data_IF_549207680013
#
_entry.id   IF_549207680013
#
_cell.length_a   1.000
_cell.length_b   1.000
_cell.length_c   1.000
_cell.angle_alpha   90.00
_cell.angle_beta   90.00
_cell.angle_gamma   90.00
#
_symmetry.space_group_name_H-M   'P 1'
#
loop_
_entity.id
_entity.type
_entity.pdbx_description
1 polymer ?
#
# COMPACT_ATOMS: atom_id res chain seq x y z
N UNK A 1 -49.98 60.13 -56.11
CA UNK A 1 -50.71 59.23 -55.78
C UNK A 1 -49.47 58.45 -55.07
N UNK A 2 -49.32 57.82 -53.93
CA UNK A 2 -49.32 56.64 -52.66
C UNK A 2 -47.83 57.20 -52.36
N UNK A 3 -47.80 57.19 -51.22
CA UNK A 3 -47.01 56.73 -49.90
C UNK A 3 -46.37 55.46 -49.89
N UNK A 4 -44.90 55.83 -49.56
CA UNK A 4 -44.39 54.66 -48.88
C UNK A 4 -43.54 55.07 -47.45
N UNK A 5 -44.34 54.48 -46.54
CA UNK A 5 -43.68 54.92 -45.47
C UNK A 5 -42.06 53.84 -45.09
N UNK A 6 -41.25 54.44 -44.33
CA UNK A 6 -39.72 53.93 -44.45
C UNK A 6 -40.16 53.91 -42.72
N UNK A 7 -40.21 52.13 -42.26
CA UNK A 7 -39.93 51.91 -40.88
C UNK A 7 -38.50 51.26 -41.06
N UNK A 8 -37.72 52.09 -39.76
CA UNK A 8 -36.13 51.69 -39.37
C UNK A 8 -37.11 50.71 -38.49
N UNK A 9 -36.04 49.76 -38.61
CA UNK A 9 -36.15 48.60 -37.91
C UNK A 9 -34.59 48.71 -37.16
N UNK A 10 -34.91 49.39 -35.60
CA UNK A 10 -33.96 49.57 -34.52
C UNK A 10 -33.14 47.61 -34.21
N UNK A 11 -32.23 47.50 -34.52
CA UNK A 11 -31.54 46.51 -34.01
C UNK A 11 -30.88 46.81 -32.86
N UNK A 12 -31.18 45.94 -31.65
CA UNK A 12 -30.75 46.20 -30.20
C UNK A 12 -29.67 45.01 -30.41
N UNK A 13 -28.27 45.30 -30.48
CA UNK A 13 -27.42 44.42 -30.10
C UNK A 13 -26.99 44.01 -28.88
N UNK A 14 -27.16 43.44 -28.37
CA UNK A 14 -27.09 42.49 -26.93
C UNK A 14 -25.88 42.28 -27.00
N UNK A 15 -24.87 42.95 -26.13
CA UNK A 15 -23.33 42.65 -25.99
C UNK A 15 -23.29 41.97 -24.54
N UNK A 16 -23.61 40.56 -24.62
CA UNK A 16 -23.19 39.77 -23.34
C UNK A 16 -21.77 39.49 -22.61
N UNK A 17 -21.40 40.74 -22.02
CA UNK A 17 -20.28 40.83 -20.81
C UNK A 17 -20.11 39.36 -20.43
N UNK A 18 -19.02 38.67 -21.35
CA UNK A 18 -18.90 37.40 -19.86
C UNK A 18 -17.97 37.97 -19.42
N UNK A 19 -18.11 38.23 -17.78
CA UNK A 19 -16.98 38.11 -16.75
C UNK A 19 -16.38 37.20 -16.57
N UNK A 20 -15.00 37.28 -16.94
CA UNK A 20 -14.03 36.03 -16.53
C UNK A 20 -14.46 35.80 -15.05
N UNK A 21 -15.23 34.61 -14.88
CA UNK A 21 -15.37 33.76 -13.05
C UNK A 21 -14.38 33.26 -13.05
N UNK A 22 -13.25 33.73 -12.52
CA UNK A 22 -12.46 33.41 -11.97
C UNK A 22 -12.55 32.21 -10.70
N UNK A 23 -11.80 31.34 -11.20
CA UNK A 23 -11.80 29.85 -10.26
C UNK A 23 -11.21 30.59 -9.13
N UNK A 24 -12.16 30.85 -8.35
CA UNK A 24 -11.37 30.95 -6.86
C UNK A 24 -10.52 29.67 -6.73
N UNK A 25 -9.30 29.54 -6.50
CA UNK A 25 -8.66 27.98 -6.30
C UNK A 25 -9.34 27.99 -4.81
N UNK A 26 -10.18 26.87 -4.49
CA UNK A 26 -10.41 26.55 -3.22
C UNK A 26 -9.07 26.36 -2.72
N UNK A 27 -8.39 27.42 -1.35
CA UNK A 27 -8.03 27.06 -0.87
C UNK A 27 -8.02 25.20 -0.18
N UNK A 28 -7.29 24.58 -0.21
CA UNK A 28 -7.54 23.22 0.55
C UNK A 28 -7.42 23.71 2.21
N UNK A 29 -8.73 23.74 2.30
CA UNK A 29 -8.89 23.32 4.25
C UNK A 29 -8.66 22.23 4.14
N UNK A 30 -7.52 21.77 5.08
CA UNK A 30 -7.14 20.90 5.71
C UNK A 30 -8.08 19.40 5.90
N UNK A 31 -8.88 19.22 5.20
CA UNK A 31 -10.72 18.54 5.93
C UNK A 31 -10.20 17.15 4.29
N UNK A 32 -10.40 16.07 5.31
CA UNK A 32 -10.74 14.52 4.69
C UNK A 32 -11.80 15.05 3.30
N UNK A 33 -11.84 14.83 2.34
CA UNK A 33 -12.16 14.32 1.20
C UNK A 33 -14.20 14.59 1.63
N UNK A 34 -14.49 14.54 0.92
CA UNK A 34 -16.00 14.48 0.96
C UNK A 34 -16.53 13.16 0.89
N UNK A 35 -15.62 12.74 -0.93
CA UNK A 35 -16.08 11.17 -1.26
C UNK A 35 -14.81 10.37 -1.73
N UNK A 36 -14.78 9.31 -2.01
CA UNK A 36 -13.90 8.25 -2.83
C UNK A 36 -15.02 7.32 -3.25
N UNK A 37 -13.46 6.70 -4.29
CA UNK A 37 -14.09 5.35 -4.55
C UNK A 37 -13.38 4.42 -4.40
N UNK A 38 -14.10 3.32 -3.55
CA UNK A 38 -13.72 2.11 -2.97
C UNK A 38 -13.20 1.17 -4.27
N UNK A 39 -12.52 0.62 -3.93
CA UNK A 39 -12.12 -0.50 -4.93
C UNK A 39 -12.35 -1.55 -4.83
N UNK A 40 -10.88 -2.45 -3.96
CA UNK A 40 -11.23 -3.96 -3.52
C UNK A 40 -10.85 -4.61 -4.34
N UNK A 41 -10.01 -4.53 -5.47
CA UNK A 41 -9.52 -5.76 -6.28
C UNK A 41 -7.97 -5.35 -5.84
N UNK A 42 -7.78 -6.65 -5.92
CA UNK A 42 -5.83 -7.55 -5.75
C UNK A 42 -5.15 -6.97 -6.66
N UNK A 43 -3.87 -6.19 -6.03
CA UNK A 43 -3.00 -6.20 -7.04
C UNK A 43 -1.69 -6.63 -6.16
N UNK A 44 -0.53 -6.52 -7.30
CA UNK A 44 0.64 -7.22 -6.97
C UNK A 44 1.41 -5.68 -6.52
N UNK A 45 2.38 -5.69 -5.69
CA UNK A 45 2.94 -5.12 -4.78
C UNK A 45 4.34 -5.27 -4.86
N UNK A 46 5.24 -4.60 -5.78
CA UNK A 46 6.71 -4.48 -5.37
C UNK A 46 7.31 -3.37 -5.47
N UNK A 47 8.27 -3.27 -4.42
CA UNK A 47 8.48 -2.37 -3.21
C UNK A 47 10.05 -2.73 -3.71
N UNK A 48 11.05 -1.43 -3.90
CA UNK A 48 12.19 -1.33 -3.77
C UNK A 48 12.93 -0.74 -2.50
N UNK A 49 13.48 -1.20 -1.50
CA UNK A 49 13.78 -0.52 -0.37
C UNK A 49 15.53 0.60 -0.36
N UNK A 50 14.83 1.13 0.24
CA UNK A 50 16.42 2.32 0.73
C UNK A 50 17.57 1.68 0.44
N UNK A 51 18.10 0.70 0.03
CA UNK A 51 19.43 0.13 0.18
C UNK A 51 18.88 -1.62 -0.02
N UNK A 52 20.38 -2.00 0.82
CA UNK A 52 20.04 -3.88 0.55
C UNK A 52 19.61 -4.43 2.26
N UNK A 53 18.87 -5.11 2.00
CA UNK A 53 18.21 -6.06 3.58
C UNK A 53 19.30 -7.23 3.45
N UNK A 54 20.13 -7.53 4.53
CA UNK A 54 20.38 -8.17 4.82
C UNK A 54 19.25 -9.13 5.98
N UNK A 55 18.73 -10.50 5.13
CA UNK A 55 18.19 -11.50 5.65
C UNK A 55 18.39 -12.50 6.19
N UNK A 56 19.47 -13.29 6.14
CA UNK A 56 20.58 -13.99 6.75
C UNK A 56 22.23 -13.97 6.59
N UNK A 57 22.39 -14.46 7.64
CA UNK A 57 24.37 -14.58 7.42
C UNK A 57 24.49 -15.91 6.33
N UNK A 58 25.41 -15.95 5.66
CA UNK A 58 25.20 -16.41 4.61
C UNK A 58 26.79 -17.88 5.38
N UNK A 59 26.51 -18.56 6.80
CA UNK A 59 27.46 -19.58 7.26
C UNK A 59 27.24 -20.85 6.71
N UNK A 60 29.18 -21.04 5.86
CA UNK A 60 29.03 -22.14 5.94
C UNK A 60 29.85 -22.65 7.89
N UNK A 61 28.96 -23.77 8.40
CA UNK A 61 29.30 -23.82 10.10
C UNK A 61 30.85 -23.18 10.39
N UNK A 62 31.77 -23.18 9.76
CA UNK A 62 33.03 -22.88 10.05
C UNK A 62 33.55 -21.20 9.53
N UNK A 63 32.60 -20.41 8.94
CA UNK A 63 33.10 -19.56 8.93
C UNK A 63 32.76 -18.17 9.75
N UNK A 64 34.08 -16.83 10.39
CA UNK A 64 33.29 -16.51 11.36
C UNK A 64 32.06 -15.66 10.72
N UNK A 65 30.92 -15.16 11.65
CA UNK A 65 30.31 -14.04 11.48
C UNK A 65 31.05 -12.79 11.02
N UNK A 66 30.19 -11.96 9.48
CA UNK A 66 31.07 -11.02 9.28
C UNK A 66 30.95 -10.12 9.84
N UNK A 67 31.68 -9.24 10.76
CA UNK A 67 31.81 -8.91 11.75
C UNK A 67 30.82 -7.27 12.17
N UNK A 68 30.27 -8.32 13.07
CA UNK A 68 28.69 -7.65 13.27
C UNK A 68 27.30 -7.10 12.58
N UNK A 69 27.69 -7.78 11.44
CA UNK A 69 25.58 -7.45 10.21
C UNK A 69 25.29 -8.41 11.19
N UNK A 70 23.80 -7.79 11.09
CA UNK A 70 22.38 -8.46 11.44
C UNK A 70 21.38 -8.86 10.45
N UNK A 71 20.73 -9.75 10.39
CA UNK A 71 19.55 -10.11 9.80
C UNK A 71 18.46 -8.48 10.35
N UNK A 72 18.30 -8.17 9.09
CA UNK A 72 17.15 -6.73 9.44
C UNK A 72 18.20 -5.30 9.52
N UNK A 73 19.49 -5.55 9.40
CA UNK A 73 20.43 -4.11 8.55
C UNK A 73 20.22 -3.92 7.44
N UNK A 74 20.04 -2.72 7.13
CA UNK A 74 19.92 -2.06 5.18
C UNK A 74 20.99 -1.91 5.09
N UNK A 75 21.92 -2.32 4.38
CA UNK A 75 23.08 -1.43 4.12
C UNK A 75 23.08 -0.93 3.24
N UNK A 76 23.72 0.44 3.32
CA UNK A 76 23.76 1.87 2.82
C UNK A 76 24.40 2.53 1.43
N UNK A 77 25.54 2.07 2.51
CA UNK A 77 27.02 2.46 1.78
C UNK A 77 28.23 1.25 2.01
N UNK A 78 28.85 1.18 1.08
CA UNK A 78 30.31 0.34 0.91
C UNK A 78 31.82 1.14 0.80
N UNK A 79 32.56 1.62 1.92
CA UNK A 79 33.73 2.39 1.22
C UNK A 79 33.26 3.84 0.97
N UNK A 80 31.87 4.62 2.15
CA UNK A 80 31.81 5.73 1.73
C UNK A 80 31.10 5.80 0.20
N UNK A 81 30.56 4.85 -0.29
CA UNK A 81 29.88 4.87 -2.26
C UNK A 81 28.32 4.19 -1.38
N UNK A 82 27.22 5.12 -1.68
CA UNK A 82 26.26 4.62 -1.63
C UNK A 82 25.39 3.79 -2.25
N UNK A 83 24.76 3.11 -1.49
CA UNK A 83 24.15 1.52 -2.76
C UNK A 83 22.88 1.98 -2.13
N UNK A 84 21.92 1.49 -2.99
CA UNK A 84 20.46 1.79 -2.74
C UNK A 84 19.81 -0.11 -3.08
N UNK A 85 20.51 -0.78 -4.24
CA UNK A 85 20.29 -1.73 -4.43
C UNK A 85 21.54 -2.83 -4.67
N UNK A 86 21.15 -4.52 -4.99
CA UNK A 86 22.05 -5.27 -4.32
C UNK A 86 23.29 -5.20 -6.55
N UNK A 87 23.18 -4.32 -7.26
CA UNK A 87 24.08 -4.07 -8.06
C UNK A 87 25.16 -3.56 -7.69
N UNK A 88 24.36 -2.02 -6.97
CA UNK A 88 25.44 -1.24 -6.97
C UNK A 88 26.33 -1.34 -5.85
N UNK A 89 25.19 -2.39 -4.88
CA UNK A 89 26.79 -3.22 -3.57
C UNK A 89 27.67 -4.06 -4.10
N UNK A 90 27.04 -4.73 -5.57
CA UNK A 90 28.45 -5.87 -5.69
C UNK A 90 29.27 -4.81 -6.84
N UNK A 91 29.14 -3.82 -7.43
CA UNK A 91 29.75 -2.59 -7.60
C UNK A 91 30.96 -2.40 -7.02
N UNK A 92 29.97 -1.86 -5.99
CA UNK A 92 31.18 -1.15 -4.08
C UNK A 92 31.83 -1.75 -4.29
N UNK A 93 31.61 -3.10 -3.97
CA UNK A 93 32.43 -4.65 -3.46
C UNK A 93 33.69 -4.82 -4.28
N UNK A 94 33.14 -4.82 -5.78
CA UNK A 94 34.24 -4.61 -6.36
C UNK A 94 35.51 -3.84 -6.86
N UNK A 95 35.10 -2.89 -6.43
CA UNK A 95 36.49 -1.62 -6.54
C UNK A 95 36.50 -1.59 -5.30
N UNK A 96 36.16 -1.97 -4.34
CA UNK A 96 36.92 -2.35 -2.70
C UNK A 96 38.27 -2.40 -3.28
N UNK A 97 39.21 -1.99 -2.94
CA UNK A 97 41.34 -2.90 -2.58
C UNK A 97 41.15 -3.28 -2.10
N UNK A 98 40.80 -3.13 -0.61
CA UNK A 98 41.24 -4.00 0.50
C UNK A 98 40.43 -5.28 0.94
N UNK A 99 40.34 -6.08 1.46
CA UNK A 99 39.95 -7.69 1.93
C UNK A 99 38.77 -6.90 2.63
N UNK A 100 38.99 -5.84 3.97
CA UNK A 100 38.17 -4.98 4.94
C UNK A 100 37.75 -3.99 4.11
N UNK A 101 36.22 -3.98 4.07
CA UNK A 101 35.50 -2.77 3.61
C UNK A 101 34.92 -2.14 5.13
N UNK A 102 34.67 -0.89 4.91
CA UNK A 102 33.62 -0.25 6.06
C UNK A 102 32.55 -0.51 5.05
N UNK A 103 31.29 -0.80 5.96
CA UNK A 103 29.63 -1.22 5.54
C UNK A 103 29.16 0.23 6.11
N UNK A 104 27.88 0.95 5.81
CA UNK A 104 27.29 1.52 6.38
C UNK A 104 26.34 1.19 6.31
N UNK A 105 25.15 0.97 7.49
CA UNK A 105 23.80 0.02 7.78
C UNK A 105 23.03 1.03 8.38
N UNK A 106 22.06 1.14 8.55
CA UNK A 106 20.97 1.14 9.08
C UNK A 106 20.01 0.26 9.79
N UNK A 107 20.42 0.58 11.09
CA UNK A 107 19.71 -0.63 12.10
C UNK A 107 18.34 -0.20 12.86
N UNK A 108 17.39 -0.63 12.49
CA UNK A 108 16.31 0.11 12.59
C UNK A 108 16.13 1.52 12.64
N UNK A 109 16.18 2.51 13.30
CA UNK A 109 16.81 3.98 13.27
C UNK A 109 17.83 4.76 12.83
N UNK A 110 18.73 3.99 13.59
CA UNK A 110 20.27 4.22 13.96
C UNK A 110 21.24 3.87 12.77
N UNK A 111 22.29 4.73 12.50
CA UNK A 111 23.11 4.66 11.51
C UNK A 111 24.17 4.07 11.74
N UNK A 112 24.80 2.62 11.71
CA UNK A 112 25.88 1.89 12.21
C UNK A 112 27.12 2.12 10.90
N UNK A 113 28.23 1.94 11.53
CA UNK A 113 29.13 1.93 10.58
C UNK A 113 29.88 0.21 11.16
N UNK A 114 30.25 -0.15 9.97
CA UNK A 114 30.95 -1.38 10.69
C UNK A 114 32.02 -2.15 9.77
N UNK A 115 32.91 -2.27 9.80
CA UNK A 115 34.37 -3.09 9.44
C UNK A 115 34.63 -4.16 9.20
N UNK A 116 33.99 -4.90 8.16
CA UNK A 116 33.52 -6.06 7.54
C UNK A 116 34.66 -7.07 6.40
N UNK A 117 35.56 -7.85 7.11
CA UNK A 117 36.03 -8.71 6.25
C UNK A 117 35.44 -9.88 5.14
N UNK A 118 35.32 -9.10 3.51
CA UNK A 118 35.24 -9.70 2.84
C UNK A 118 35.73 -11.10 2.54
N UNK A 119 34.50 -11.60 1.89
CA UNK A 119 35.02 -13.54 1.65
C UNK A 119 34.94 -13.28 0.10
N UNK A 120 35.93 -14.54 -1.09
CA UNK A 120 35.49 -14.32 -1.86
C UNK A 120 34.51 -15.97 -2.18
N UNK A 121 33.63 -15.67 -3.46
CA UNK A 121 32.85 -16.40 -3.66
C UNK A 121 32.50 -16.38 -5.05
N UNK A 122 32.71 -17.64 -6.07
CA UNK A 122 32.93 -17.69 -7.57
C UNK A 122 33.88 -16.42 -8.24
N UNK A 123 35.26 -15.92 -7.67
CA UNK A 123 35.58 -14.76 -8.51
C UNK A 123 34.93 -13.53 -7.75
N UNK A 124 34.20 -13.10 -6.77
CA UNK A 124 33.73 -11.98 -6.73
C UNK A 124 33.63 -12.12 -4.73
N UNK A 125 33.97 -10.15 -4.57
CA UNK A 125 34.10 -10.17 -2.88
C UNK A 125 32.83 -10.31 -2.65
N UNK A 126 32.21 -11.05 -1.50
CA UNK A 126 31.23 -11.07 -0.94
C UNK A 126 31.06 -10.90 0.53
N UNK A 127 29.65 -10.50 1.01
CA UNK A 127 29.82 -9.78 2.68
C UNK A 127 29.77 -10.96 3.66
N UNK A 128 29.17 -12.47 2.70
CA UNK A 128 28.92 -13.39 3.57
C UNK A 128 27.50 -13.44 3.76
N UNK A 129 26.83 -12.21 3.37
CA UNK A 129 25.12 -12.40 3.61
C UNK A 129 24.23 -13.37 2.84
N UNK A 130 23.39 -13.17 2.57
CA UNK A 130 21.96 -13.03 1.96
C UNK A 130 21.09 -11.58 2.40
N UNK A 131 20.99 -11.47 1.00
CA UNK A 131 20.10 -9.95 1.01
C UNK A 131 19.46 -9.78 -0.09
N UNK A 132 18.38 -9.14 0.46
CA UNK A 132 17.82 -8.43 -1.30
C UNK A 132 17.38 -6.88 -0.97
N UNK A 133 16.92 -6.42 -2.32
CA UNK A 133 16.54 -4.86 -2.21
C UNK A 133 15.55 -4.53 -2.63
N UNK A 134 14.63 -6.25 -2.91
CA UNK A 134 13.23 -6.14 -3.94
C UNK A 134 12.20 -6.83 -2.89
N UNK A 135 11.21 -6.65 -2.67
CA UNK A 135 9.63 -7.20 -2.11
C UNK A 135 9.05 -7.11 -2.88
N UNK A 136 8.03 -8.57 -3.21
CA UNK A 136 7.39 -8.65 -3.93
C UNK A 136 5.86 -8.98 -3.21
N UNK A 137 4.71 -8.67 -3.15
CA UNK A 137 3.21 -9.04 -2.62
C UNK A 137 2.36 -8.96 -2.85
N UNK A 138 1.46 -9.35 -2.34
CA UNK A 138 -0.51 -9.51 -2.80
C UNK A 138 -0.50 -8.46 -1.84
N UNK A 139 -1.95 -7.42 -2.34
CA UNK A 139 -2.91 -6.65 -1.16
C UNK A 139 -4.01 -6.21 -2.25
N UNK A 140 -4.82 -5.56 -1.82
CA UNK A 140 -5.64 -4.71 -1.84
C UNK A 140 -5.97 -3.57 -1.65
N UNK A 141 -6.47 -2.24 -2.93
CA UNK A 141 -6.90 -0.91 -2.99
C UNK A 141 -7.93 -1.10 -2.24
N UNK A 142 -7.36 0.06 -1.44
CA UNK A 142 -8.84 0.21 -0.83
C UNK A 142 -9.34 1.48 -1.50
N UNK A 143 -9.00 2.59 -1.79
CA UNK A 143 -9.76 3.41 -2.06
C UNK A 143 -8.84 3.98 -3.26
N UNK A 144 -9.42 5.20 -4.20
CA UNK A 144 -8.91 5.98 -5.55
C UNK A 144 -9.53 7.20 -5.09
N UNK A 145 -8.85 8.08 -5.46
CA UNK A 145 -9.26 10.04 -5.11
C UNK A 145 -8.86 10.45 -6.53
N UNK A 146 -10.09 10.68 -7.45
CA UNK A 146 -9.86 10.97 -8.85
C UNK A 146 -9.54 12.63 -9.44
N UNK A 147 -9.44 12.99 -7.75
CA UNK A 147 -9.42 14.45 -8.00
C UNK A 147 -7.81 14.55 -7.82
N UNK A 148 -7.14 13.97 -6.90
CA UNK A 148 -5.67 13.85 -6.72
C UNK A 148 -5.04 12.98 -7.17
N UNK A 149 -5.31 11.84 -8.35
CA UNK A 149 -5.14 10.78 -9.44
C UNK A 149 -4.01 9.34 -7.85
N UNK A 150 -4.79 10.02 -6.72
CA UNK A 150 -3.97 9.06 -5.69
C UNK A 150 -4.98 8.22 -4.74
N UNK A 151 -4.03 6.70 -4.44
CA UNK A 151 -4.51 5.88 -3.77
C UNK A 151 -3.89 5.48 -2.29
N UNK A 152 -4.91 4.48 -1.70
CA UNK A 152 -4.88 3.84 -0.56
C UNK A 152 -4.81 2.22 -0.68
N UNK A 153 -3.44 1.67 -0.14
CA UNK A 153 -4.28 0.14 0.00
C UNK A 153 -3.03 -0.45 1.27
N UNK A 154 -3.89 -1.71 1.31
CA UNK A 154 -2.96 -3.08 2.14
C UNK A 154 -3.83 -2.40 3.54
N UNK A 155 -3.92 -1.07 4.81
CA UNK A 155 -3.99 -0.56 5.80
C UNK A 155 -3.28 -1.39 6.91
N UNK A 156 -1.91 -1.46 6.41
CA UNK A 156 -1.12 -1.52 7.17
C UNK A 156 0.32 -1.50 6.36
N UNK A 157 1.41 -1.58 7.27
CA UNK A 157 2.61 -0.88 6.53
C UNK A 157 3.18 -2.71 5.85
N UNK A 158 3.97 -2.23 4.84
CA UNK A 158 4.91 -3.93 4.76
C UNK A 158 5.91 -3.29 5.38
N UNK A 159 6.28 -4.56 6.09
CA UNK A 159 7.73 -5.14 6.71
C UNK A 159 8.23 -6.41 6.09
N UNK A 160 9.76 -5.97 6.33
CA UNK A 160 10.59 -7.58 5.65
C UNK A 160 9.98 -8.57 6.48
N UNK A 161 9.35 -9.49 5.66
CA UNK A 161 8.45 -10.93 6.80
C UNK A 161 9.80 -11.69 7.17
N UNK A 162 10.63 -12.10 7.01
CA UNK A 162 11.55 -12.65 7.60
C UNK A 162 12.68 -12.01 8.88
N UNK A 163 12.54 -10.71 8.85
CA UNK A 163 13.68 -9.98 9.83
C UNK A 163 12.37 -8.95 10.77
N UNK A 164 11.71 -9.00 10.13
CA UNK A 164 10.10 -7.77 10.43
C UNK A 164 10.92 -6.62 10.60
N UNK A 165 12.01 -5.90 9.81
CA UNK A 165 12.58 -4.36 9.44
C UNK A 165 11.95 -3.72 8.79
N UNK A 166 11.45 -2.34 9.42
CA UNK A 166 10.18 -1.62 8.53
C UNK A 166 10.73 -1.53 7.03
N UNK A 167 10.51 -0.81 5.80
CA UNK A 167 10.95 -0.89 4.63
C UNK A 167 10.19 0.37 4.41
N UNK A 168 11.70 1.93 4.14
CA UNK A 168 11.68 2.81 3.90
C UNK A 168 11.86 2.70 1.90
N UNK A 169 10.75 3.09 1.62
CA UNK A 169 10.54 2.26 -0.31
C UNK A 169 11.17 3.83 -0.94
N UNK A 170 12.26 3.39 -1.84
CA UNK A 170 13.11 4.25 -2.72
C UNK A 170 11.62 4.20 -3.55
N UNK A 171 11.63 3.04 -4.19
CA UNK A 171 10.94 3.17 -5.26
C UNK A 171 9.48 1.79 -5.04
N UNK A 172 8.38 2.33 -5.31
CA UNK A 172 7.67 1.04 -5.50
C UNK A 172 6.52 1.61 -6.44
N UNK A 173 6.04 0.16 -6.85
CA UNK A 173 5.14 0.41 -8.20
C UNK A 173 3.90 -0.59 -7.84
N UNK A 174 2.70 -0.51 -8.20
CA UNK A 174 1.45 -1.44 -8.11
C UNK A 174 1.17 -1.70 -9.12
N UNK A 175 0.79 -3.62 -9.34
CA UNK A 175 0.75 -3.78 -10.93
C UNK A 175 -0.89 -4.55 -10.80
N UNK A 176 -1.81 -4.62 -11.55
CA UNK A 176 -2.57 -5.59 -12.12
C UNK A 176 -2.70 -7.05 -11.87
N UNK A 177 -3.22 -7.72 -10.54
CA UNK A 177 -3.10 -9.09 -10.06
C UNK A 177 -4.35 -9.87 -10.57
N UNK A 178 -4.18 -10.83 -11.06
CA UNK A 178 -5.16 -11.89 -11.73
C UNK A 178 -4.80 -13.02 -10.27
N UNK A 179 -6.17 -12.95 -9.59
CA UNK A 179 -6.50 -13.96 -8.59
C UNK A 179 -6.96 -15.62 -9.20
N UNK A 180 -6.33 -16.38 -9.02
CA UNK A 180 -6.04 -17.36 -9.89
C UNK A 180 -6.50 -18.77 -8.65
N UNK A 181 -6.60 -18.72 -6.88
CA UNK A 181 -7.60 -19.19 -5.91
C UNK A 181 -6.70 -18.74 -4.83
N UNK A 182 -7.25 -19.19 -3.83
CA UNK A 182 -7.24 -19.15 -2.53
C UNK A 182 -7.04 -20.49 -1.60
N UNK A 183 -5.89 -20.48 -0.72
CA UNK A 183 -5.83 -20.71 0.16
C UNK A 183 -6.43 -20.77 1.00
N UNK A 184 -7.43 -21.64 2.12
CA UNK A 184 -8.16 -21.30 3.09
C UNK A 184 -7.62 -21.34 4.56
N UNK A 185 -8.26 -20.02 4.80
CA UNK A 185 -7.65 -20.06 6.47
C UNK A 185 -8.94 -21.12 7.60
N UNK A 186 -7.36 -21.71 8.45
CA UNK A 186 -7.74 -22.55 9.42
C UNK A 186 -7.14 -22.01 10.60
N UNK A 187 -7.70 -22.48 11.89
CA UNK A 187 -7.59 -21.33 12.80
C UNK A 187 -6.17 -22.23 13.41
N UNK A 188 -4.81 -20.88 13.37
CA UNK A 188 -3.67 -21.52 13.91
C UNK A 188 -2.63 -21.35 12.55
N UNK A 189 -3.41 -21.53 11.02
CA UNK A 189 -3.03 -21.35 9.91
C UNK A 189 -3.44 -20.56 8.84
N UNK A 190 -3.16 -18.99 8.97
CA UNK A 190 -3.36 -17.86 7.70
C UNK A 190 -3.57 -18.58 6.72
N UNK A 191 -4.83 -18.37 5.87
CA UNK A 191 -4.58 -18.59 4.62
C UNK A 191 -4.39 -16.91 3.53
N UNK A 192 -4.35 -17.42 2.36
CA UNK A 192 -3.83 -16.49 1.29
C UNK A 192 -4.51 -16.65 -0.01
N UNK A 193 -5.00 -15.71 -0.30
CA UNK A 193 -5.10 -15.35 -2.26
C UNK A 193 -3.68 -15.96 -2.93
N UNK A 194 -3.86 -16.49 -3.71
CA UNK A 194 -3.35 -16.95 -4.76
C UNK A 194 -3.40 -16.04 -6.15
N UNK A 195 -2.36 -15.23 -6.38
CA UNK A 195 -2.42 -13.88 -7.33
C UNK A 195 -1.25 -14.56 -8.17
N UNK A 196 -1.18 -14.29 -9.86
CA UNK A 196 -0.32 -13.82 -10.54
C UNK A 196 -0.23 -12.11 -11.18
N UNK A 197 0.88 -11.35 -11.39
CA UNK A 197 0.75 -10.20 -11.99
C UNK A 197 2.10 -10.30 -12.75
N UNK A 198 2.43 -9.50 -13.54
CA UNK A 198 3.54 -9.41 -14.43
C UNK A 198 3.59 -7.63 -14.10
N UNK A 199 5.23 -7.37 -13.74
CA UNK A 199 5.95 -6.38 -13.91
C UNK A 199 6.12 -5.35 -14.65
N UNK A 200 5.50 -5.45 -15.76
CA UNK A 200 6.15 -4.67 -17.27
C UNK A 200 5.16 -3.22 -17.32
N UNK A 201 4.04 -3.34 -16.84
CA UNK A 201 3.00 -2.46 -17.14
C UNK A 201 2.45 -1.79 -15.68
N UNK A 202 2.93 -0.94 -14.90
CA UNK A 202 2.65 -0.69 -13.48
C UNK A 202 1.11 0.10 -13.93
N UNK A 203 0.51 -0.18 -12.55
CA UNK A 203 -0.86 0.41 -12.81
C UNK A 203 -1.26 2.37 -11.87
N UNK A 204 -0.02 1.80 -10.89
CA UNK A 204 0.63 3.13 -10.50
C UNK A 204 1.80 3.20 -9.19
N UNK A 205 2.22 3.83 -8.84
CA UNK A 205 3.71 4.20 -8.20
C UNK A 205 2.99 4.42 -6.80
N UNK A 206 3.63 3.79 -5.39
CA UNK A 206 3.63 3.85 -4.46
C UNK A 206 4.91 4.74 -3.73
N UNK A 207 4.49 6.03 -2.90
CA UNK A 207 5.34 6.86 -2.26
C UNK A 207 5.34 6.56 -0.96
N UNK A 208 4.59 5.91 -0.34
CA UNK A 208 4.66 6.20 1.25
C UNK A 208 4.13 4.72 1.99
N UNK A 209 4.52 3.92 3.13
CA UNK A 209 4.59 3.06 3.89
C UNK A 209 4.26 3.26 4.96
N UNK A 210 3.03 3.60 5.53
CA UNK A 210 2.98 3.76 6.92
C UNK A 210 2.56 2.60 7.86
N UNK A 211 2.08 2.83 8.79
CA UNK A 211 0.95 2.17 9.85
C UNK A 211 -0.21 1.97 9.59
N UNK A 212 -0.52 2.50 8.63
CA UNK A 212 -2.17 2.80 8.30
C UNK A 212 -2.67 2.23 7.02
N UNK A 213 -1.00 2.14 6.04
CA UNK A 213 -1.17 1.61 4.71
C UNK A 213 0.05 1.74 3.36
N UNK A 214 -0.21 1.64 2.49
CA UNK A 214 0.72 2.40 1.41
C UNK A 214 -0.11 2.99 0.55
N UNK A 215 0.81 4.25 -0.02
CA UNK A 215 0.23 5.08 -0.35
C UNK A 215 0.74 5.45 -2.02
N UNK A 216 -0.18 5.94 -2.75
CA UNK A 216 1.05 6.21 -4.18
C UNK A 216 0.15 7.41 -4.98
N UNK A 217 0.60 7.37 -6.43
CA UNK A 217 -0.67 7.64 -7.49
C UNK A 217 -0.77 6.62 -8.43
N UNK A 218 -1.91 7.09 -9.25
CA UNK A 218 -2.02 6.11 -10.28
C UNK A 218 -3.36 5.31 -9.91
N UNK A 219 -3.73 3.93 -10.25
CA UNK A 219 -4.97 2.72 -10.34
C UNK A 219 -6.04 3.32 -10.57
N UNK A 220 -6.54 4.55 -11.08
CA UNK A 220 -7.55 4.81 -11.65
C UNK A 220 -8.19 3.65 -12.76
N UNK A 221 -7.83 2.78 -13.40
CA UNK A 221 -8.32 1.73 -14.54
C UNK A 221 -8.72 0.69 -13.59
N UNK A 222 -8.96 0.77 -11.61
CA UNK A 222 -9.09 -0.79 -11.26
C UNK A 222 -10.08 0.87 -10.43
N UNK A 223 -10.09 1.42 -10.84
CA UNK A 223 -11.77 2.40 -9.74
C UNK A 223 -12.59 2.60 -10.84
N UNK A 224 -12.12 2.22 -12.68
CA UNK A 224 -13.51 2.12 -13.30
C UNK A 224 -14.56 1.14 -13.26
N UNK A 225 -15.90 1.72 -13.07
CA UNK A 225 -16.94 0.76 -12.71
C UNK A 225 -18.04 1.22 -11.59
N UNK A 226 -16.63 1.72 -10.41
CA UNK A 226 -17.06 1.65 -8.86
C UNK A 226 -17.53 3.37 -9.24
N UNK A 227 -18.40 4.07 -8.04
CA UNK A 227 -19.17 5.18 -7.88
C UNK A 227 -18.50 5.57 -6.30
N UNK A 228 -18.06 7.41 -6.35
CA UNK A 228 -17.35 7.57 -5.23
C UNK A 228 -18.36 7.43 -4.08
N UNK A 229 -18.30 6.95 -3.04
CA UNK A 229 -19.11 6.61 -1.90
C UNK A 229 -18.66 8.32 -0.77
N UNK A 230 -19.93 8.87 0.21
CA UNK A 230 -19.13 9.26 1.53
C UNK A 230 -17.69 8.95 2.31
N UNK A 231 -17.35 9.70 2.28
CA UNK A 231 -16.01 9.18 3.73
C UNK A 231 -16.50 9.08 5.04
N UNK A 232 -16.69 8.31 5.82
CA UNK A 232 -17.22 8.13 6.85
C UNK A 232 -16.21 9.14 8.34
N UNK A 233 -16.65 9.73 9.27
CA UNK A 233 -15.90 10.06 10.24
C UNK A 233 -15.59 9.03 11.27
N UNK A 234 -15.09 9.48 12.00
CA UNK A 234 -14.59 8.16 13.38
C UNK A 234 -16.27 7.81 14.03
N UNK A 235 -16.99 9.03 14.32
CA UNK A 235 -17.73 9.10 15.36
C UNK A 235 -19.03 8.96 14.58
N UNK A 236 -19.16 8.49 13.40
CA UNK A 236 -20.75 7.99 12.44
C UNK A 236 -20.41 6.45 12.75
N UNK A 237 -19.05 5.97 12.94
CA UNK A 237 -18.82 4.42 13.16
C UNK A 237 -19.43 3.81 14.18
N UNK A 238 -20.38 2.69 13.95
CA UNK A 238 -20.98 2.38 14.89
C UNK A 238 -20.89 0.48 14.94
N UNK A 239 -20.99 -0.15 15.80
CA UNK A 239 -21.08 -1.85 15.67
C UNK A 239 -22.48 -2.21 15.25
N UNK A 240 -22.64 -3.19 14.19
CA UNK A 240 -23.74 -3.69 13.65
C UNK A 240 -22.88 -4.61 12.21
N UNK A 241 -24.03 -4.19 11.18
CA UNK A 241 -23.71 -4.92 9.75
C UNK A 241 -23.15 -3.81 9.03
N UNK A 242 -22.09 -4.58 8.25
CA UNK A 242 -21.09 -3.70 7.60
C UNK A 242 -20.67 -4.72 6.12
N UNK A 243 -20.01 -4.05 5.14
CA UNK A 243 -19.71 -4.80 4.24
C UNK A 243 -18.66 -4.86 3.77
N UNK A 244 -17.48 -5.62 3.65
CA UNK A 244 -16.44 -5.52 2.68
C UNK A 244 -15.81 -5.85 1.19
N UNK A 245 -15.32 -4.79 0.66
CA UNK A 245 -15.65 -5.11 -1.33
C UNK A 245 -13.86 -5.83 -1.21
N UNK A 246 -14.18 -6.91 -1.89
CA UNK A 246 -12.87 -7.83 -2.46
C UNK A 246 -13.09 -9.10 -3.68
N UNK A 247 -12.01 -9.17 -4.41
CA UNK A 247 -12.32 -9.67 -5.77
C UNK A 247 -11.52 -11.43 -5.35
N UNK A 248 -11.57 -11.80 -4.38
CA UNK A 248 -11.34 -12.94 -3.76
C UNK A 248 -11.85 -14.15 -4.45
N UNK A 249 -13.08 -13.91 -5.23
CA UNK A 249 -13.51 -15.40 -5.93
C UNK A 249 -12.69 -15.11 -7.24
N UNK A 250 -12.26 -13.95 -7.40
CA UNK A 250 -11.60 -13.44 -8.86
C UNK A 250 -12.56 -13.22 -9.61
N UNK A 251 -12.06 -12.44 -10.44
CA UNK A 251 -13.37 -11.32 -11.38
C UNK A 251 -13.30 -9.98 -10.58
N UNK A 252 -13.99 -9.24 -11.12
CA UNK A 252 -14.49 -7.91 -10.47
C UNK A 252 -14.90 -8.08 -8.15
N UNK A 253 -14.49 -6.88 -7.63
CA UNK A 253 -14.50 -6.81 -6.54
C UNK A 253 -16.08 -7.20 -6.25
N UNK A 254 -16.23 -8.16 -5.03
CA UNK A 254 -17.88 -8.27 -4.54
C UNK A 254 -18.00 -7.64 -3.22
N UNK A 255 -19.01 -7.40 -2.79
CA UNK A 255 -19.43 -7.16 -1.28
C UNK A 255 -19.73 -8.55 -0.48
N UNK A 256 -19.04 -8.60 0.69
CA UNK A 256 -19.47 -9.62 1.62
C UNK A 256 -19.85 -9.22 2.54
N UNK A 257 -20.90 -9.35 3.31
CA UNK A 257 -21.20 -8.94 4.81
C UNK A 257 -20.14 -9.42 5.89
N UNK A 258 -20.00 -8.28 7.07
CA UNK A 258 -19.46 -8.52 7.83
C UNK A 258 -19.91 -7.98 8.93
N UNK A 259 -19.45 -7.97 10.34
CA UNK A 259 -20.13 -7.10 11.67
C UNK A 259 -19.00 -6.54 12.23
N UNK A 260 -19.11 -5.40 12.60
CA UNK A 260 -18.05 -4.57 13.19
C UNK A 260 -18.62 -4.84 14.68
N UNK A 261 -17.61 -5.44 15.58
CA UNK A 261 -18.04 -6.06 16.74
C UNK A 261 -17.80 -5.15 17.31
N UNK A 262 -16.57 -4.74 17.50
CA UNK A 262 -15.95 -3.42 18.42
C UNK A 262 -15.10 -2.31 17.94
N UNK A 263 -15.14 -1.19 18.22
CA UNK A 263 -13.98 0.11 17.76
C UNK A 263 -13.88 0.45 19.17
N UNK A 264 -12.03 0.56 18.92
CA UNK A 264 -11.13 0.86 19.66
C UNK A 264 -10.81 2.47 20.03
N UNK A 265 -11.22 3.16 19.05
CA UNK A 265 -10.85 4.67 18.95
C UNK A 265 -9.57 4.80 18.70
N UNK A 266 -9.04 5.82 19.23
CA UNK A 266 -7.98 6.58 19.84
C UNK A 266 -6.77 5.46 20.46
N UNK A 267 -7.37 4.83 21.42
CA UNK A 267 -7.21 3.63 22.02
C UNK A 267 -6.33 2.48 21.74
N UNK A 268 -6.55 2.46 20.19
CA UNK A 268 -6.19 1.12 19.35
C UNK A 268 -4.87 1.14 19.39
N UNK A 269 -4.58 -0.26 19.45
CA UNK A 269 -2.73 -0.62 18.57
C UNK A 269 -2.63 0.12 17.71
N UNK A 270 -1.79 0.52 16.66
CA UNK A 270 -1.42 0.53 15.50
C UNK A 270 -2.11 -0.16 14.63
N UNK A 271 -2.83 0.38 13.17
CA UNK A 271 -3.88 -0.62 12.73
C UNK A 271 -4.98 -1.26 13.16
N UNK A 272 -5.36 -1.18 14.46
CA UNK A 272 -6.26 -1.68 14.74
C UNK A 272 -7.76 -0.99 15.46
N UNK A 273 -8.01 0.03 14.62
CA UNK A 273 -8.99 0.60 15.09
C UNK A 273 -10.59 0.18 15.28
N UNK A 274 -10.88 -0.78 14.02
CA UNK A 274 -12.36 -1.65 14.06
C UNK A 274 -11.79 -2.98 14.73
N UNK A 275 -12.63 -3.81 14.79
CA UNK A 275 -12.55 -6.00 15.19
C UNK A 275 -13.93 -5.73 14.29
N UNK A 276 -13.72 -6.55 13.41
CA UNK A 276 -14.65 -7.41 12.39
C UNK A 276 -14.72 -8.53 12.69
N UNK A 277 -15.64 -9.21 11.83
CA UNK A 277 -16.41 -10.78 12.19
C UNK A 277 -17.20 -10.58 10.94
N UNK A 278 -16.08 -11.81 9.74
CA UNK A 278 -16.98 -12.15 8.54
C UNK A 278 -18.15 -13.23 9.13
N UNK A 279 -19.23 -12.44 7.97
CA UNK A 279 -20.78 -13.46 9.00
C UNK A 279 -21.24 -13.54 7.43
N UNK A 280 -20.55 -13.56 6.26
CA UNK A 280 -20.74 -14.06 4.82
C UNK A 280 -20.38 -15.79 4.67
N UNK A 281 -22.12 -16.01 4.38
CA UNK A 281 -21.46 -17.50 4.17
C UNK A 281 -20.31 -17.91 2.65
N UNK A 282 -21.10 -17.45 1.94
CA UNK A 282 -20.26 -17.68 0.42
C UNK A 282 -19.15 -17.18 0.85
N UNK A 283 -18.54 -16.20 1.74
CA UNK A 283 -17.10 -15.81 1.95
C UNK A 283 -16.14 -16.56 2.81
N UNK A 284 -17.14 -17.20 3.91
CA UNK A 284 -16.52 -18.12 5.06
C UNK A 284 -16.41 -19.43 4.26
N UNK A 285 -17.52 -19.99 3.37
CA UNK A 285 -17.36 -21.31 2.37
C UNK A 285 -16.12 -21.05 1.17
N UNK A 286 -15.94 -20.07 0.81
CA UNK A 286 -14.72 -20.13 -0.06
C UNK A 286 -13.22 -20.07 0.83
N UNK A 287 -13.13 -19.13 1.55
CA UNK A 287 -11.76 -18.60 2.02
C UNK A 287 -11.66 -19.07 3.88
N UNK A 288 -12.54 -19.60 4.52
CA UNK A 288 -12.66 -19.91 6.04
C UNK A 288 -12.80 -18.49 7.03
N UNK A 289 -12.78 -17.85 6.00
CA UNK A 289 -12.64 -16.14 7.13
C UNK A 289 -11.35 -15.30 6.51
N UNK A 290 -11.03 -14.24 6.83
CA UNK A 290 -9.81 -13.34 6.39
C UNK A 290 -8.85 -14.08 5.95
N UNK A 291 -8.28 -13.75 4.72
CA UNK A 291 -6.77 -14.20 4.18
C UNK A 291 -5.80 -13.39 4.34
N UNK A 292 -4.68 -13.59 3.82
CA UNK A 292 -3.56 -12.64 3.30
C UNK A 292 -3.84 -12.31 1.86
N UNK A 293 -3.73 -11.42 1.96
CA UNK A 293 -3.97 -10.76 0.49
C UNK A 293 -5.30 -9.54 0.69
N UNK A 294 -6.56 -10.01 1.18
CA UNK A 294 -7.20 -9.40 1.85
C UNK A 294 -7.10 -7.93 2.29
N UNK A 295 -5.66 -7.79 2.84
CA UNK A 295 -5.39 -6.37 3.28
C UNK A 295 -5.60 -5.33 2.72
N UNK A 296 -5.91 -4.26 2.90
CA UNK A 296 -6.89 -3.16 2.35
C UNK A 296 -8.17 -2.91 1.69
N UNK A 297 -8.81 -4.41 1.63
CA UNK A 297 -10.80 -4.71 1.32
C UNK A 297 -10.94 -3.38 2.13
N UNK A 298 -11.86 -2.49 1.38
CA UNK A 298 -12.61 -1.70 1.96
C UNK A 298 -13.51 -1.86 2.97
N UNK A 299 -14.22 -1.35 3.95
CA UNK A 299 -14.83 -1.62 4.93
C UNK A 299 -15.91 -0.44 4.40
N UNK A 300 -17.62 -0.69 4.25
CA UNK A 300 -18.52 -0.11 3.79
C UNK A 300 -19.74 -0.06 4.81
N UNK A 301 -19.80 1.23 5.52
CA UNK A 301 -21.34 0.89 6.46
C UNK A 301 -22.16 2.12 6.12
N UNK A 302 -23.41 1.83 6.02
CA UNK A 302 -24.49 2.85 6.11
C UNK A 302 -24.29 3.63 4.45
N UNK A 303 -23.68 2.78 3.21
CA UNK A 303 -23.30 3.28 2.24
C UNK A 303 -21.96 4.41 2.06
N UNK A 304 -21.50 4.44 3.21
CA UNK A 304 -19.75 5.26 3.80
C UNK A 304 -18.41 4.26 3.54
N UNK A 305 -17.44 4.96 2.91
CA UNK A 305 -16.25 4.03 3.39
C UNK A 305 -15.97 4.20 4.61
N UNK A 306 -15.67 3.56 5.62
CA UNK A 306 -15.36 3.74 7.29
C UNK A 306 -13.50 3.40 7.21
N UNK A 307 -13.34 2.07 6.47
CA UNK A 307 -12.20 2.15 6.69
C UNK A 307 -11.51 0.71 5.63
N UNK A 308 -10.65 -0.35 5.85
CA UNK A 308 -10.11 -0.75 5.19
C UNK A 308 -9.43 -1.95 6.18
N UNK A 309 -9.58 -3.70 6.05
CA UNK A 309 -9.15 -4.71 6.41
C UNK A 309 -7.62 -4.64 7.00
N UNK A 310 -6.82 -4.82 7.60
CA UNK A 310 -5.39 -4.78 8.69
C UNK A 310 -5.08 -6.11 8.45
N UNK A 311 -5.61 -7.14 9.26
CA UNK A 311 -5.27 -7.99 9.93
C UNK A 311 -6.12 -9.11 10.06
N UNK A 312 -5.56 -10.19 10.09
CA UNK A 312 -6.49 -11.68 10.44
C UNK A 312 -5.65 -11.95 11.81
N UNK A 313 -6.66 -12.04 12.49
CA UNK A 313 -6.77 -12.73 13.87
C UNK A 313 -6.68 -14.27 13.52
N UNK A 314 -5.32 -14.93 13.61
CA UNK A 314 -4.48 -16.19 13.21
C UNK A 314 -5.20 -17.19 13.89
N UNK A 315 -5.78 -17.39 15.33
CA UNK A 315 -6.24 -18.63 15.62
C UNK A 315 -7.95 -18.08 15.60
N UNK A 316 -8.85 -17.51 14.81
CA UNK A 316 -10.01 -16.74 14.33
C UNK A 316 -10.35 -16.64 13.20
N UNK A 317 -9.60 -16.71 12.22
CA UNK A 317 -9.77 -16.22 11.07
C UNK A 317 -10.84 -15.83 10.31
N UNK A 318 -12.13 -15.95 11.23
CA UNK A 318 -13.42 -15.26 10.57
C UNK A 318 -13.31 -13.97 11.46
N UNK A 319 -12.53 -13.75 11.85
CA UNK A 319 -12.34 -12.08 12.69
C UNK A 319 -11.14 -11.69 12.50
N UNK A 320 -11.14 -9.97 12.40
CA UNK A 320 -9.75 -9.65 12.39
C UNK A 320 -9.69 -8.11 12.36
N UNK A 321 -8.78 -7.17 12.08
CA UNK A 321 -8.85 -5.80 12.35
C UNK A 321 -9.02 -5.12 11.23
N UNK A 322 -9.57 -4.04 11.65
CA UNK A 322 -9.56 -3.00 10.85
C UNK A 322 -9.27 -1.97 10.70
N UNK A 323 -8.61 -0.60 10.41
CA UNK A 323 -8.14 0.60 10.05
C UNK A 323 -9.04 1.45 9.92
N UNK A 324 -9.09 3.00 10.38
CA UNK A 324 -10.08 4.02 10.01
C UNK A 324 -9.54 4.51 8.51
N UNK A 325 -10.49 5.30 7.79
CA UNK A 325 -10.32 5.82 6.57
C UNK A 325 -9.57 6.72 6.79
N UNK A 326 -9.60 7.35 7.60
CA UNK A 326 -9.28 8.76 8.38
C UNK A 326 -7.90 8.64 8.90
N UNK A 327 -7.53 7.49 9.31
CA UNK A 327 -5.98 7.58 9.60
C UNK A 327 -5.15 7.22 8.46
N UNK A 328 -6.09 6.78 7.45
CA UNK A 328 -5.78 6.54 6.19
C UNK A 328 -5.12 7.39 5.40
N UNK A 329 -6.01 8.30 5.42
CA UNK A 329 -6.24 9.72 5.04
C UNK A 329 -5.32 10.66 4.97
N UNK A 330 -5.06 10.93 6.51
CA UNK A 330 -4.04 11.41 7.45
C UNK A 330 -2.21 11.17 6.86
N UNK A 331 -2.49 9.60 6.99
CA UNK A 331 -0.93 9.48 6.50
C UNK A 331 -0.60 9.58 4.96
N UNK A 332 -1.65 9.36 4.39
CA UNK A 332 -1.69 9.81 2.82
C UNK A 332 -1.25 11.09 2.24
N UNK A 333 -1.54 12.18 3.28
CA UNK A 333 -1.37 14.14 3.02
C UNK A 333 0.13 14.37 3.50
#
# INVERSE_FOLDING_TARGET
MRNFRNSAAALFAAVCLISPQSAAAAEADGGLPESLIPVGETIGISIQAEGVIVVSLAQPEDTPNPAGLLPGDVITAINGITVSNGEEMRAALAEAADANVEVTVRREEETVTLHVETTEFEGRKVLGVWARDAMLGIGTVTWYDPAEDSFGALGHEIRDTETGAELQIENGAVFDAQVTGVVRSEPGTPGQIQAVFVQENPLGHTAVNEESGLFGTGCGSLAMGHGPVPVAREEEIHAGEAAILTDVAGGEARAYTVEITRIYGALAPEGHGLLITVTDPALLELTGGIVQGMSGSPILQDGKLVGAVSHVLVNTPQRGYGVFIENMLEAAA
#
